data_IF_028288029661
#
_entry.id   IF_028288029661
#
_cell.length_a   1.000
_cell.length_b   1.000
_cell.length_c   1.000
_cell.angle_alpha   90.00
_cell.angle_beta   90.00
_cell.angle_gamma   90.00
#
_symmetry.space_group_name_H-M   'P 1'
#
loop_
_entity.id
_entity.type
_entity.pdbx_description
1 polymer ?
#
# COMPACT_ATOMS: atom_id res chain seq x y z
N UNK A 1 -23.90 -17.02 -32.02
CA UNK A 1 -22.76 -16.04 -32.30
C UNK A 1 -22.25 -16.18 -30.94
N UNK A 2 -21.03 -16.27 -30.60
CA UNK A 2 -20.30 -16.02 -29.60
C UNK A 2 -19.97 -15.01 -29.08
N UNK A 3 -20.29 -14.07 -28.63
CA UNK A 3 -20.14 -12.94 -28.38
C UNK A 3 -19.43 -12.68 -26.96
N UNK A 4 -18.20 -12.90 -26.33
CA UNK A 4 -17.33 -12.66 -25.68
C UNK A 4 -17.18 -11.26 -24.84
N UNK A 5 -17.81 -10.21 -24.24
CA UNK A 5 -17.91 -8.92 -23.74
C UNK A 5 -16.51 -9.19 -22.65
N UNK A 6 -15.10 -8.31 -22.82
CA UNK A 6 -14.06 -7.99 -21.92
C UNK A 6 -14.54 -7.33 -20.62
N UNK A 7 -14.05 -7.38 -19.65
CA UNK A 7 -14.40 -6.41 -18.79
C UNK A 7 -13.96 -4.87 -18.76
N UNK A 8 -14.33 -4.33 -19.32
CA UNK A 8 -13.60 -2.75 -18.89
C UNK A 8 -14.31 -2.18 -17.74
N UNK A 9 -13.04 -1.68 -16.92
CA UNK A 9 -13.48 -1.07 -15.67
C UNK A 9 -12.29 0.22 -15.84
N UNK A 10 -12.63 1.49 -15.12
CA UNK A 10 -11.82 2.48 -14.75
C UNK A 10 -12.35 2.68 -13.25
N UNK A 11 -10.79 2.91 -12.86
CA UNK A 11 -10.92 3.39 -11.04
C UNK A 11 -10.53 4.92 -10.92
N UNK A 12 -11.45 4.99 -9.98
CA UNK A 12 -11.27 6.83 -9.75
C UNK A 12 -10.77 6.77 -8.58
N UNK A 13 -9.37 7.74 -8.70
CA UNK A 13 -8.45 7.73 -8.00
C UNK A 13 -8.91 8.64 -6.30
N UNK A 14 -9.77 9.07 -7.03
CA UNK A 14 -10.48 9.71 -4.97
C UNK A 14 -11.34 8.93 -4.51
N UNK A 15 -12.06 8.18 -5.07
CA UNK A 15 -12.70 7.13 -4.48
C UNK A 15 -11.53 6.13 -3.86
N UNK A 16 -10.49 5.57 -4.62
CA UNK A 16 -9.62 4.49 -4.01
C UNK A 16 -8.94 4.51 -2.53
N UNK A 17 -8.33 6.38 -2.84
CA UNK A 17 -7.55 7.22 -1.64
C UNK A 17 -8.99 7.02 -0.48
N UNK A 18 -9.87 7.50 -0.54
CA UNK A 18 -11.05 7.01 0.39
C UNK A 18 -10.89 5.88 0.74
N UNK A 19 -10.98 4.66 0.30
CA UNK A 19 -11.07 3.36 0.44
C UNK A 19 -10.13 2.91 1.41
N UNK A 20 -8.66 4.08 1.00
CA UNK A 20 -7.39 3.28 1.95
C UNK A 20 -7.34 4.06 2.79
N UNK A 21 -7.99 5.44 3.06
CA UNK A 21 -8.11 6.01 4.17
C UNK A 21 -8.82 5.77 5.34
N UNK A 22 -9.88 5.18 5.11
CA UNK A 22 -11.20 4.15 5.92
C UNK A 22 -10.66 3.20 6.62
N UNK A 23 -10.03 2.43 5.56
CA UNK A 23 -9.13 1.24 6.29
C UNK A 23 -8.13 0.91 6.81
N UNK A 24 -7.35 2.38 6.93
CA UNK A 24 -6.45 2.52 7.79
C UNK A 24 -6.74 3.26 8.81
N UNK A 25 -7.56 4.41 9.01
CA UNK A 25 -8.29 4.90 10.14
C UNK A 25 -8.69 3.46 11.06
N UNK A 26 -9.73 2.73 10.52
CA UNK A 26 -9.57 1.26 11.64
C UNK A 26 -9.14 0.48 12.07
N UNK A 27 -7.59 0.22 11.52
CA UNK A 27 -6.13 0.00 11.49
C UNK A 27 -5.91 0.96 12.55
N UNK A 28 -5.65 2.03 12.93
CA UNK A 28 -5.17 3.26 13.46
C UNK A 28 -5.62 3.32 15.01
N UNK A 29 -7.15 3.68 14.80
CA UNK A 29 -8.26 4.04 16.09
C UNK A 29 -9.07 3.57 15.95
N UNK A 30 -9.79 3.53 16.97
CA UNK A 30 -11.41 3.04 17.44
C UNK A 30 -12.51 4.34 17.01
N UNK A 31 -12.09 5.37 17.12
CA UNK A 31 -13.46 6.45 17.43
C UNK A 31 -13.26 6.84 15.71
N UNK A 32 -13.65 5.97 14.86
CA UNK A 32 -13.96 5.88 13.27
C UNK A 32 -15.34 5.95 13.21
N UNK A 33 -15.71 6.40 12.55
CA UNK A 33 -17.08 6.64 11.89
C UNK A 33 -17.13 6.29 10.05
N UNK A 34 -17.81 5.34 9.34
CA UNK A 34 -17.45 5.36 8.03
C UNK A 34 -19.09 5.19 7.23
N UNK A 35 -19.28 6.32 6.40
CA UNK A 35 -20.54 6.41 5.79
C UNK A 35 -19.76 5.65 4.33
N UNK A 36 -20.71 4.30 3.87
CA UNK A 36 -20.45 3.51 2.82
C UNK A 36 -21.65 3.16 1.95
N UNK A 37 -21.41 2.56 0.89
CA UNK A 37 -22.25 2.22 -0.17
C UNK A 37 -22.67 0.49 0.07
N UNK A 38 -23.43 0.09 -0.89
CA UNK A 38 -23.39 -1.68 -0.60
C UNK A 38 -21.75 -1.93 -1.25
N UNK A 39 -21.25 -1.19 -1.56
CA UNK A 39 -19.67 -1.97 -1.68
C UNK A 39 -19.00 -2.18 -0.81
N UNK A 40 -19.28 -1.91 0.61
CA UNK A 40 -18.89 -2.67 1.96
C UNK A 40 -18.84 -4.04 2.17
N UNK A 41 -20.07 -4.79 1.76
CA UNK A 41 -20.23 -5.81 1.62
C UNK A 41 -19.04 -6.70 0.77
N UNK A 42 -18.69 -6.33 -0.45
CA UNK A 42 -17.88 -7.08 -1.17
C UNK A 42 -16.50 -7.72 -0.82
N UNK A 43 -15.87 -8.34 -0.72
CA UNK A 43 -15.01 -9.12 -0.64
C UNK A 43 -13.33 -8.07 -0.79
N UNK A 44 -12.77 -8.09 0.56
CA UNK A 44 -11.39 -6.93 0.51
C UNK A 44 -10.42 -8.23 1.60
N UNK A 45 -9.14 -7.79 1.30
CA UNK A 45 -8.19 -8.80 1.85
C UNK A 45 -8.16 -8.70 3.79
N UNK A 46 -7.63 -9.96 3.71
CA UNK A 46 -8.01 -10.10 5.27
C UNK A 46 -7.83 -8.59 5.93
N UNK A 47 -8.33 -8.02 7.16
CA UNK A 47 -7.98 -7.35 8.03
C UNK A 47 -6.39 -7.27 8.77
N UNK A 48 -6.53 -9.02 9.13
CA UNK A 48 -5.06 -9.44 9.73
C UNK A 48 -3.73 -9.26 8.83
N UNK A 49 -4.22 -9.76 7.78
CA UNK A 49 -3.26 -9.46 6.66
C UNK A 49 -2.59 -8.00 6.09
N UNK A 50 -3.49 -7.10 6.17
CA UNK A 50 -3.58 -5.99 5.85
C UNK A 50 -2.66 -5.02 7.03
N UNK A 51 -3.20 -5.24 8.08
CA UNK A 51 -2.13 -5.02 9.88
C UNK A 51 -1.02 -5.07 9.69
N UNK A 52 -0.53 -6.76 9.71
CA UNK A 52 0.51 -6.80 9.69
C UNK A 52 1.65 -6.98 8.75
N UNK A 53 0.61 -6.11 7.34
CA UNK A 53 1.98 -6.03 6.47
C UNK A 53 2.16 -4.43 6.47
N UNK A 54 1.64 -3.86 7.49
CA UNK A 54 2.27 -2.25 8.16
C UNK A 54 3.16 -2.08 8.20
N UNK A 55 3.82 -1.32 7.57
CA UNK A 55 5.48 -0.94 7.58
C UNK A 55 5.21 0.51 8.68
N UNK A 56 5.81 -0.27 10.40
CA UNK A 56 6.04 1.03 11.09
C UNK A 56 7.70 0.80 11.32
N UNK A 57 7.59 2.87 11.42
CA UNK A 57 8.78 3.45 11.41
C UNK A 57 9.01 4.54 12.86
N UNK A 58 10.08 4.43 12.78
CA UNK A 58 10.26 5.37 14.74
C UNK A 58 11.58 6.12 14.20
N UNK A 59 11.58 7.23 14.72
CA UNK A 59 13.06 7.94 14.99
C UNK A 59 13.77 7.27 15.67
N UNK A 60 15.04 7.26 15.21
CA UNK A 60 16.00 7.02 16.19
C UNK A 60 16.24 5.45 15.82
N UNK A 61 15.38 4.70 15.03
CA UNK A 61 15.19 3.04 14.66
C UNK A 61 16.12 2.50 14.14
N UNK A 62 17.18 1.72 14.39
CA UNK A 62 18.81 1.35 13.28
C UNK A 62 17.92 0.51 12.12
N UNK A 63 17.64 0.94 11.30
CA UNK A 63 17.40 0.25 10.10
C UNK A 63 17.43 0.90 8.56
N UNK A 64 18.34 0.58 7.76
CA UNK A 64 18.83 0.79 6.78
C UNK A 64 17.74 1.63 5.44
N UNK A 65 18.42 2.48 4.95
CA UNK A 65 17.07 3.08 3.80
C UNK A 65 15.90 1.66 2.82
N UNK A 66 17.73 0.78 2.83
CA UNK A 66 17.21 0.16 1.01
C UNK A 66 16.45 -1.16 2.49
N UNK A 67 16.44 -1.40 3.29
CA UNK A 67 15.64 -2.31 4.46
C UNK A 67 14.53 -1.81 3.91
N UNK A 68 14.12 -0.31 4.24
CA UNK A 68 12.69 0.55 4.34
C UNK A 68 12.25 0.31 2.46
N UNK A 69 12.75 0.28 1.47
CA UNK A 69 12.60 0.47 0.39
C UNK A 69 12.25 -0.61 -0.15
N UNK A 70 12.99 -2.02 0.49
CA UNK A 70 12.46 -3.38 -0.32
C UNK A 70 10.82 -3.57 0.45
N UNK A 71 10.72 -3.10 1.61
CA UNK A 71 9.58 -3.71 2.24
C UNK A 71 8.39 -2.41 1.55
N UNK A 72 8.28 -1.38 1.26
CA UNK A 72 7.96 -0.97 0.54
C UNK A 72 7.34 -1.25 -0.58
N UNK A 73 8.36 -1.80 -1.24
CA UNK A 73 7.77 -2.95 -2.67
C UNK A 73 7.09 -4.25 -2.10
N UNK A 74 7.40 -4.63 -1.16
CA UNK A 74 6.73 -5.79 -0.26
C UNK A 74 4.97 -5.01 -0.25
N UNK A 75 4.79 -4.40 0.09
CA UNK A 75 3.85 -3.73 0.05
C UNK A 75 3.30 -2.98 -0.68
N UNK A 76 3.41 -3.26 -1.90
CA UNK A 76 2.97 -2.65 -3.23
C UNK A 76 3.02 -1.21 -3.55
N UNK A 77 4.32 -0.55 -2.85
CA UNK A 77 4.58 0.51 -3.76
C UNK A 77 5.60 0.79 -4.07
N UNK A 78 5.33 1.50 -5.51
CA UNK A 78 6.58 1.78 -6.63
C UNK A 78 7.95 2.69 -6.54
N UNK A 79 8.91 2.50 -6.60
CA UNK A 79 9.99 3.73 -6.91
C UNK A 79 8.85 4.59 -7.55
N UNK A 80 9.24 6.26 -7.59
CA UNK A 80 9.48 6.99 -8.75
C UNK A 80 9.54 8.21 -8.73
N UNK A 81 10.99 8.64 -9.13
CA UNK A 81 11.94 9.47 -9.04
C UNK A 81 11.02 11.04 -9.69
N UNK A 82 10.33 10.88 -10.81
CA UNK A 82 10.23 11.65 -11.67
C UNK A 82 8.69 12.48 -11.38
N UNK A 83 7.81 11.34 -11.22
CA UNK A 83 6.31 11.64 -11.13
C UNK A 83 6.05 11.09 -9.43
N UNK A 84 6.03 12.26 -8.42
CA UNK A 84 5.70 11.64 -7.53
C UNK A 84 4.12 11.87 -7.18
N UNK A 85 3.24 10.75 -7.03
CA UNK A 85 1.97 10.50 -6.68
C UNK A 85 1.79 9.34 -5.99
N UNK A 86 0.38 9.81 -5.46
CA UNK A 86 -0.13 8.11 -4.55
C UNK A 86 0.47 7.12 -4.93
N UNK A 87 0.76 6.04 -3.96
CA UNK A 87 1.31 4.66 -3.91
C UNK A 87 2.41 4.52 -4.49
N UNK A 88 3.49 5.96 -4.01
CA UNK A 88 5.00 6.05 -4.95
C UNK A 88 5.93 6.62 -3.75
N UNK A 89 7.18 6.12 -4.18
CA UNK A 89 8.03 6.47 -3.54
C UNK A 89 9.19 6.82 -3.86
N UNK A 90 9.92 8.28 -3.49
CA UNK A 90 11.53 8.23 -4.33
C UNK A 90 12.35 8.88 -2.85
N UNK A 91 13.69 8.59 -3.99
CA UNK A 91 14.95 8.76 -3.54
C UNK A 91 15.54 9.76 -3.54
N UNK A 92 16.16 10.82 -2.53
CA UNK A 92 17.17 11.67 -3.06
C UNK A 92 18.11 11.81 -1.89
N UNK A 93 19.41 10.93 -1.84
CA UNK A 93 20.55 10.94 -1.11
C UNK A 93 19.86 10.05 -0.28
N UNK A 94 20.10 10.63 1.33
CA UNK A 94 19.72 10.22 2.32
C UNK A 94 17.97 10.43 2.87
N UNK A 95 17.35 11.04 1.62
CA UNK A 95 15.83 11.15 2.16
C UNK A 95 15.12 10.26 1.29
N UNK A 96 14.57 9.72 1.83
CA UNK A 96 13.38 9.01 1.29
C UNK A 96 11.83 9.41 1.58
N UNK A 97 11.33 9.94 0.45
CA UNK A 97 9.89 10.35 0.80
C UNK A 97 8.41 9.44 0.21
N UNK A 98 7.23 9.22 1.30
CA UNK A 98 6.74 8.23 0.61
C UNK A 98 5.22 8.72 0.35
N UNK A 99 4.44 8.46 -0.63
CA UNK A 99 3.05 9.12 -0.54
C UNK A 99 2.38 8.21 -0.13
N UNK A 100 1.64 7.69 1.06
CA UNK A 100 0.90 7.08 1.48
C UNK A 100 -0.59 7.13 0.82
N UNK A 101 -0.85 5.59 0.61
CA UNK A 101 -2.39 5.11 -0.08
C UNK A 101 -3.72 5.59 0.16
N UNK A 102 -3.80 6.41 1.69
CA UNK A 102 -4.36 6.62 2.41
C UNK A 102 -4.48 8.23 2.32
N UNK A 103 -3.25 9.26 2.17
CA UNK A 103 -2.98 10.27 2.35
C UNK A 103 -3.73 11.35 1.93
N UNK A 104 -4.25 12.48 2.16
CA UNK A 104 -4.77 13.46 1.02
C UNK A 104 -3.38 13.65 0.08
N UNK A 105 -4.51 14.27 -1.21
CA UNK A 105 -3.36 14.69 -2.11
C UNK A 105 -2.49 15.15 -2.56
N UNK A 106 -1.93 15.97 -1.04
CA UNK A 106 -1.08 17.10 -1.41
C UNK A 106 -0.20 16.54 0.16
N UNK A 107 -0.06 15.80 0.54
CA UNK A 107 1.15 15.30 1.73
C UNK A 107 1.45 14.12 1.84
N UNK A 108 2.73 14.07 1.71
CA UNK A 108 3.75 12.83 1.93
C UNK A 108 4.42 12.25 3.20
N UNK A 109 4.94 11.77 3.67
CA UNK A 109 6.09 11.41 4.75
C UNK A 109 7.37 11.42 4.21
N UNK A 110 8.03 12.02 4.71
CA UNK A 110 9.45 12.52 4.59
C UNK A 110 9.69 11.88 5.89
N UNK A 111 11.77 11.09 5.29
CA UNK A 111 12.45 9.94 6.13
C UNK A 111 13.64 10.27 5.65
N UNK A 112 14.41 10.88 6.64
CA UNK A 112 15.57 11.62 6.43
C UNK A 112 16.28 10.08 7.33
N UNK A 113 18.11 10.00 6.89
CA UNK A 113 18.85 8.71 7.75
C UNK A 113 19.90 9.77 7.88
N UNK A 114 20.52 8.77 9.00
CA UNK A 114 21.94 9.10 8.79
C UNK A 114 22.68 7.21 9.02
N UNK A 115 23.49 7.87 7.95
CA UNK A 115 24.29 5.98 7.85
C UNK A 115 22.60 5.20 7.97
N UNK A 116 22.51 4.44 8.71
CA UNK A 116 21.87 3.18 8.98
C UNK A 116 20.55 3.66 10.02
N UNK A 117 20.70 4.78 10.31
CA UNK A 117 19.54 5.28 11.64
C UNK A 117 18.90 6.05 11.50
N UNK A 118 17.22 6.39 11.43
CA UNK A 118 16.52 7.25 11.00
C UNK A 118 16.64 8.22 12.03
N UNK A 119 16.85 9.65 11.50
CA UNK A 119 17.43 10.70 12.00
C UNK A 119 15.56 11.42 12.31
N UNK A 120 15.43 11.82 11.32
CA UNK A 120 13.80 12.07 10.99
C UNK A 120 12.71 11.53 10.27
N UNK A 121 10.93 11.90 10.83
CA UNK A 121 10.47 12.04 9.87
C UNK A 121 9.38 13.55 10.48
N UNK A 122 8.97 12.99 8.99
CA UNK A 122 8.26 14.50 9.13
C UNK A 122 7.04 14.59 7.79
N UNK A 123 5.56 15.19 7.92
CA UNK A 123 4.83 14.98 7.17
C UNK A 123 5.58 16.14 6.16
N UNK A 124 5.27 16.35 4.85
CA UNK A 124 5.57 17.28 3.97
C UNK A 124 4.21 17.42 2.71
N UNK A 125 4.35 18.75 2.34
CA UNK A 125 3.34 19.54 1.49
C UNK A 125 4.61 18.83 0.08
N UNK A 126 3.43 17.92 -1.24
CA UNK A 126 4.35 17.69 -1.84
C UNK A 126 4.21 18.34 -3.11
N UNK A 127 4.21 19.73 -2.83
CA UNK A 127 3.91 20.83 -4.27
C UNK A 127 5.42 21.92 -3.65
N UNK A 128 5.29 22.40 -2.19
CA UNK A 128 5.98 23.66 -1.60
C UNK A 128 6.90 22.79 -1.08
N UNK A 129 7.16 21.34 -0.73
CA UNK A 129 8.10 21.06 0.14
C UNK A 129 7.95 21.43 1.76
N UNK A 130 7.03 21.91 2.08
CA UNK A 130 7.37 22.79 2.92
C UNK A 130 6.68 21.61 4.23
N UNK A 131 7.70 21.07 5.18
CA UNK A 131 7.31 21.05 6.70
C UNK A 131 6.61 20.84 7.07
N UNK A 132 5.42 20.30 7.50
CA UNK A 132 4.10 20.66 8.50
C UNK A 132 4.41 20.06 9.67
N UNK A 133 4.65 19.06 9.50
CA UNK A 133 4.67 18.22 11.43
C UNK A 133 5.70 17.28 10.87
N UNK A 134 6.08 17.11 12.79
CA UNK A 134 7.21 15.63 12.62
C UNK A 134 6.34 14.91 13.68
N UNK A 135 6.92 13.22 13.20
CA UNK A 135 6.64 12.50 14.06
C UNK A 135 7.51 11.83 14.82
N UNK A 136 7.16 11.34 15.73
CA UNK A 136 8.55 10.35 16.32
C UNK A 136 7.93 8.81 15.82
N UNK A 137 6.74 8.68 15.27
CA UNK A 137 6.31 7.36 14.96
C UNK A 137 5.54 7.13 13.85
N UNK A 138 5.47 6.75 12.04
CA UNK A 138 4.61 6.61 11.67
C UNK A 138 4.43 5.28 10.88
N UNK A 139 2.95 5.27 10.64
CA UNK A 139 2.26 3.77 9.96
C UNK A 139 2.14 3.52 8.81
N UNK A 140 3.11 2.85 7.79
CA UNK A 140 2.61 3.03 6.01
C UNK A 140 2.09 1.99 5.63
N UNK A 141 0.51 1.72 5.49
CA UNK A 141 -0.25 0.98 5.41
C UNK A 141 -0.18 0.06 3.81
N UNK A 142 -0.17 -0.54 3.23
CA UNK A 142 -0.09 -1.26 2.19
C UNK A 142 -1.30 -0.22 1.01
N UNK A 143 -0.51 -0.50 -0.22
CA UNK A 143 -0.65 0.06 -1.13
C UNK A 143 -2.11 -0.37 -1.79
N UNK A 144 -2.38 -1.36 -1.38
CA UNK A 144 -3.24 -2.43 -1.72
C UNK A 144 -4.18 -3.10 -0.72
N UNK A 145 -5.59 -3.35 -1.05
CA UNK A 145 -6.16 -4.13 0.01
C UNK A 145 -5.99 -5.88 -0.18
N UNK A 146 -6.12 -6.31 -1.24
CA UNK A 146 -5.84 -7.96 -1.87
C UNK A 146 -4.23 -8.20 -1.75
N UNK A 147 -3.35 -7.42 -0.01
CA UNK A 147 -1.93 -7.78 -0.15
C UNK A 147 -2.12 -8.94 0.73
N UNK A 148 -1.17 -10.18 0.16
CA UNK A 148 -1.34 -11.41 0.89
C UNK A 148 0.16 -11.99 1.41
N UNK A 149 0.24 -12.77 2.31
CA UNK A 149 1.71 -13.20 2.27
C UNK A 149 2.49 -13.59 1.19
N UNK A 150 3.85 -13.98 0.97
CA UNK A 150 4.46 -14.94 0.07
C UNK A 150 4.17 -16.03 0.12
N UNK A 151 4.58 -16.77 1.33
CA UNK A 151 3.80 -18.28 1.08
C UNK A 151 2.53 -18.39 0.52
N UNK A 152 1.34 -17.25 1.12
CA UNK A 152 0.44 -18.03 0.64
C UNK A 152 -0.13 -17.45 -0.61
N UNK A 153 0.62 -17.09 -1.36
CA UNK A 153 0.80 -16.31 -2.81
C UNK A 153 1.49 -18.00 -3.72
N UNK A 154 2.64 -18.16 -2.95
CA UNK A 154 2.62 -19.24 -3.93
C UNK A 154 2.08 -20.43 -3.61
N UNK A 155 1.42 -20.82 -2.70
CA UNK A 155 0.96 -22.46 -2.32
C UNK A 155 -1.15 -21.60 -2.92
N UNK A 156 -1.23 -21.05 -3.05
CA UNK A 156 -2.71 -20.44 -4.02
C UNK A 156 -2.14 -20.48 -5.47
N UNK A 157 -0.99 -20.24 -5.67
CA UNK A 157 -0.99 -20.55 -7.40
C UNK A 157 -0.44 -22.09 -7.95
N UNK A 158 0.03 -22.93 -6.92
CA UNK A 158 -0.04 -24.25 -7.56
C UNK A 158 -0.99 -25.01 -7.18
N UNK A 159 -2.34 -24.52 -6.25
CA UNK A 159 -3.84 -24.86 -6.62
C UNK A 159 -4.59 -24.47 -7.71
N UNK A 160 -4.14 -23.10 -8.07
CA UNK A 160 -5.24 -22.95 -9.54
C UNK A 160 -4.42 -23.67 -10.30
N UNK A 161 -3.60 -23.96 -10.55
CA UNK A 161 -2.70 -24.64 -11.12
C UNK A 161 -3.36 -26.28 -11.26
N UNK A 162 -3.33 -26.40 -10.49
CA UNK A 162 -4.04 -27.83 -10.43
C UNK A 162 -5.54 -28.28 -10.39
N UNK A 163 -5.93 -27.33 -10.20
CA UNK A 163 -7.86 -26.63 -10.59
C UNK A 163 -8.15 -26.92 -12.10
N UNK A 164 -7.05 -25.87 -12.56
CA UNK A 164 -6.77 -25.26 -13.95
C UNK A 164 -6.65 -26.79 -14.68
N UNK A 165 -5.76 -27.61 -14.47
CA UNK A 165 -5.74 -28.92 -15.47
C UNK A 165 -6.41 -29.86 -14.66
N UNK A 166 -7.26 -29.93 -13.81
CA UNK A 166 -7.95 -31.09 -13.94
C UNK A 166 -9.64 -30.59 -14.27
N UNK A 167 -9.87 -28.82 -14.74
CA UNK A 167 -10.84 -28.60 -15.34
C UNK A 167 -10.50 -28.66 -17.22
N UNK A 168 -9.50 -28.80 -17.15
CA UNK A 168 -9.26 -29.18 -18.47
C UNK A 168 -9.13 -29.78 -19.44
N UNK A 169 -8.83 -30.95 -18.45
CA UNK A 169 -9.24 -32.68 -18.70
C UNK A 169 -10.76 -32.84 -18.91
N UNK A 170 -11.85 -32.54 -18.13
CA UNK A 170 -13.07 -32.45 -17.87
C UNK A 170 -13.84 -32.01 -19.25
N UNK A 171 -13.31 -30.59 -20.05
CA UNK A 171 -13.70 -30.21 -21.03
C UNK A 171 -13.15 -30.80 -22.30
N UNK A 172 -12.30 -31.06 -22.04
CA UNK A 172 -11.58 -31.72 -23.50
C UNK A 172 -12.45 -33.19 -23.52
N UNK A 173 -13.01 -33.31 -23.21
CA UNK A 173 -13.63 -34.67 -23.10
C UNK A 173 -14.95 -34.85 -23.68
#
# INVERSE_FOLDING_TARGET
>A
TDAYIEKDSAINDEIDRLRHSATAALAERRDVIIVASVSCIYSLGSPEDYRENMLSIREGQERSRDDIIKRLVEIQYERNDMNFIRNKFRVRGDVLEVFPAGSTSDKAIRIEFFGDEIDRISEIDIVTGEVKRRFSHVAIFPASHYIVSKARLENSLTEIENEMEERVKILHR
#
